data_IF_017935277652
#
_entry.id   IF_017935277652
#
_cell.length_a   1.000
_cell.length_b   1.000
_cell.length_c   1.000
_cell.angle_alpha   90.00
_cell.angle_beta   90.00
_cell.angle_gamma   90.00
#
_symmetry.space_group_name_H-M   'P 1'
#
loop_
_entity.id
_entity.type
_entity.pdbx_description
1 polymer ?
#
# COMPACT_ATOMS: atom_id res chain seq x y z
N UNK A 1 11.79 -9.17 -16.48
CA UNK A 1 10.84 -9.47 -16.53
C UNK A 1 10.02 -9.13 -17.61
N UNK A 2 9.35 -9.90 -18.28
CA UNK A 2 8.06 -9.20 -19.38
C UNK A 2 6.74 -9.32 -18.99
N UNK A 3 6.35 -8.08 -19.14
CA UNK A 3 4.88 -8.05 -18.40
C UNK A 3 4.05 -7.47 -19.55
N UNK A 4 2.90 -7.31 -19.71
CA UNK A 4 1.68 -7.31 -20.53
C UNK A 4 2.02 -5.58 -20.69
N UNK A 5 1.93 -4.88 -22.11
CA UNK A 5 1.07 -3.71 -21.97
C UNK A 5 0.34 -3.09 -21.69
N UNK A 6 0.34 -2.07 -20.75
CA UNK A 6 -1.05 -1.36 -20.27
C UNK A 6 -1.05 -0.04 -20.65
N UNK A 7 -2.10 -0.10 -21.28
CA UNK A 7 -2.58 1.56 -22.15
C UNK A 7 -3.67 1.95 -20.67
N UNK A 8 -2.76 3.52 -20.70
CA UNK A 8 -3.28 4.55 -19.50
C UNK A 8 -2.26 5.28 -18.63
N UNK A 9 -2.43 6.49 -18.24
CA UNK A 9 -1.63 6.95 -17.32
C UNK A 9 -0.98 6.08 -16.03
N UNK A 10 0.23 5.79 -15.74
CA UNK A 10 0.76 5.50 -14.53
C UNK A 10 1.04 6.31 -13.44
N UNK A 11 0.60 5.80 -12.36
CA UNK A 11 0.44 6.35 -11.54
C UNK A 11 0.92 5.86 -9.93
N UNK A 12 1.66 6.02 -9.01
CA UNK A 12 2.51 5.78 -7.98
C UNK A 12 1.22 6.16 -7.04
N UNK A 13 0.60 5.39 -6.30
CA UNK A 13 -0.16 6.01 -4.97
C UNK A 13 0.36 5.55 -3.45
N UNK A 14 1.61 4.93 -3.29
CA UNK A 14 1.77 4.94 -2.37
C UNK A 14 3.75 4.55 -2.77
N UNK A 15 4.56 4.28 -1.84
CA UNK A 15 5.96 4.08 -1.66
C UNK A 15 6.31 3.43 -1.33
N UNK A 16 7.35 2.79 -0.90
CA UNK A 16 7.81 1.50 0.32
C UNK A 16 8.52 2.34 1.52
N UNK A 17 8.08 3.61 1.51
CA UNK A 17 8.71 4.52 2.80
C UNK A 17 7.65 4.91 3.49
N UNK A 18 7.00 6.35 2.58
CA UNK A 18 6.81 7.57 3.48
C UNK A 18 5.90 7.68 2.35
N UNK A 19 6.06 7.89 1.18
CA UNK A 19 4.91 8.29 -0.24
C UNK A 19 3.84 7.60 -0.29
N UNK A 20 2.71 8.78 0.30
CA UNK A 20 1.45 8.58 -0.31
C UNK A 20 1.13 9.64 -1.13
N UNK A 21 0.21 9.41 -2.29
CA UNK A 21 -0.58 10.54 -3.46
C UNK A 21 -1.51 11.32 -2.56
N UNK A 22 -1.27 12.77 -2.97
CA UNK A 22 -2.44 13.72 -2.50
C UNK A 22 -2.53 14.52 -3.54
N UNK A 23 -3.94 14.78 -3.38
CA UNK A 23 -5.01 16.03 -4.13
C UNK A 23 -4.05 17.47 -3.65
N UNK A 24 -4.76 18.38 -4.42
CA UNK A 24 -4.51 19.65 -4.37
C UNK A 24 -4.33 20.32 -2.95
N UNK A 25 -5.36 19.89 -2.14
CA UNK A 25 -5.84 19.98 -0.77
C UNK A 25 -4.73 19.31 0.56
N UNK A 26 -4.15 18.41 -0.04
CA UNK A 26 -2.98 17.64 0.38
C UNK A 26 -3.57 16.36 1.56
N UNK A 27 -4.82 16.07 1.02
CA UNK A 27 -5.49 14.61 1.40
C UNK A 27 -4.94 13.93 0.54
N UNK A 28 -4.97 12.21 1.24
CA UNK A 28 -5.01 11.06 0.48
C UNK A 28 -6.17 10.89 -0.47
N UNK A 29 -5.47 11.14 -2.14
CA UNK A 29 -6.37 10.59 -3.37
C UNK A 29 -7.14 9.66 -3.01
N UNK A 30 -8.25 9.34 -3.39
CA UNK A 30 -9.37 8.35 -3.56
C UNK A 30 -8.55 6.46 -3.65
N UNK A 31 -8.00 6.44 -4.48
CA UNK A 31 -7.16 5.54 -4.64
C UNK A 31 -5.88 5.14 -3.42
N UNK A 32 -5.28 6.14 -3.29
CA UNK A 32 -4.72 6.03 -2.13
C UNK A 32 -5.29 5.71 -0.64
N UNK A 33 -5.88 6.47 -0.79
CA UNK A 33 -6.96 5.39 0.94
C UNK A 33 -7.28 4.06 0.16
N UNK A 34 -7.62 3.69 -0.89
CA UNK A 34 -7.84 1.84 -1.04
C UNK A 34 -6.82 1.62 -1.07
N UNK A 35 -5.69 1.67 -1.48
CA UNK A 35 -4.34 0.84 -1.09
C UNK A 35 -3.52 1.14 -0.28
N UNK A 36 -3.76 2.04 0.62
CA UNK A 36 -3.79 2.34 2.25
C UNK A 36 -4.51 0.93 3.39
N UNK A 37 -5.62 1.05 2.71
CA UNK A 37 -6.34 0.09 3.54
C UNK A 37 -6.09 -1.47 3.24
N UNK A 38 -5.95 -1.67 2.13
CA UNK A 38 -5.47 -2.86 1.17
C UNK A 38 -4.03 -3.13 2.17
N UNK A 39 -3.20 -2.43 2.10
CA UNK A 39 -1.76 -2.49 2.87
C UNK A 39 -2.30 -2.92 3.91
N UNK A 40 -3.17 -2.13 4.81
CA UNK A 40 -3.41 -2.81 6.45
C UNK A 40 -4.34 -3.65 6.62
N UNK A 41 -5.14 -3.96 5.12
CA UNK A 41 -5.81 -5.75 5.10
C UNK A 41 -4.64 -6.61 5.56
N UNK A 42 -3.99 -6.47 4.19
CA UNK A 42 -2.55 -7.73 4.66
C UNK A 42 -1.79 -7.68 5.70
N UNK A 43 -1.49 -6.77 6.38
CA UNK A 43 -0.62 -6.75 7.54
C UNK A 43 -1.74 -7.66 8.41
N UNK A 44 -3.33 -7.33 8.43
CA UNK A 44 -4.11 -8.21 9.61
C UNK A 44 -4.12 -9.51 9.54
N UNK A 45 -4.36 -10.04 8.08
CA UNK A 45 -4.77 -10.87 7.53
C UNK A 45 -3.35 -12.03 7.38
N UNK A 46 -2.32 -11.41 7.40
CA UNK A 46 -1.09 -12.32 7.53
C UNK A 46 -0.54 -12.66 9.04
N UNK A 47 -1.76 -11.92 9.79
CA UNK A 47 -1.34 -12.09 11.61
C UNK A 47 -0.13 -11.12 11.83
N UNK A 48 0.31 -9.89 10.99
CA UNK A 48 1.40 -9.32 11.29
C UNK A 48 2.39 -9.54 10.95
N UNK A 49 2.99 -10.62 9.64
CA UNK A 49 3.49 -11.03 9.23
C UNK A 49 4.26 -10.07 8.12
N UNK A 50 3.47 -9.46 7.51
CA UNK A 50 3.95 -8.74 5.77
C UNK A 50 2.91 -7.77 6.40
N UNK A 51 3.37 -6.68 5.32
CA UNK A 51 2.56 -5.52 4.48
C UNK A 51 3.10 -5.39 2.60
N UNK A 52 2.10 -5.34 1.98
CA UNK A 52 2.29 -4.64 0.84
C UNK A 52 2.53 -3.51 0.82
N UNK A 53 3.79 -2.71 0.14
CA UNK A 53 3.54 -1.46 0.25
C UNK A 53 3.96 -0.71 -1.42
N UNK A 54 4.51 0.19 -1.88
CA UNK A 54 5.08 0.37 -3.23
C UNK A 54 4.07 0.33 -4.12
N UNK A 55 2.47 0.56 -3.92
CA UNK A 55 1.80 0.78 -4.78
C UNK A 55 1.43 1.50 -6.04
N UNK A 56 1.41 0.71 -7.21
CA UNK A 56 1.72 1.33 -8.62
C UNK A 56 1.33 0.79 -9.43
N UNK A 57 0.74 1.63 -10.79
CA UNK A 57 0.26 0.92 -11.64
C UNK A 57 -0.92 1.39 -12.65
N UNK A 58 -1.59 0.90 -13.42
CA UNK A 58 -2.61 1.54 -14.37
C UNK A 58 -4.06 1.71 -13.76
N UNK A 59 -4.23 3.07 -14.12
CA UNK A 59 -5.99 2.66 -14.10
C UNK A 59 -6.08 3.36 -15.70
N UNK A 60 -6.91 2.61 -16.26
CA UNK A 60 -7.22 2.75 -17.94
C UNK A 60 -8.96 3.07 -17.86
N UNK A 61 -9.36 4.19 -18.52
CA UNK A 61 -10.52 4.89 -18.52
C UNK A 61 -11.36 4.37 -18.96
N UNK A 62 -12.51 4.26 -18.08
CA UNK A 62 -14.06 2.98 -18.44
C UNK A 62 -14.00 2.02 -17.83
N UNK A 63 -12.51 1.39 -17.12
CA UNK A 63 -12.73 0.07 -16.80
C UNK A 63 -13.18 -0.49 -15.45
N UNK A 64 -13.19 0.54 -14.38
CA UNK A 64 -13.58 0.98 -12.83
C UNK A 64 -12.63 0.08 -12.50
N UNK A 65 -11.12 -0.23 -13.27
CA UNK A 65 -10.38 -1.15 -12.45
C UNK A 65 -8.89 -0.33 -12.86
N UNK A 66 -8.09 -0.70 -11.59
CA UNK A 66 -6.80 -0.46 -11.56
C UNK A 66 -5.66 -1.49 -11.85
N UNK A 67 -4.65 -1.51 -12.43
CA UNK A 67 -3.74 -2.21 -12.59
C UNK A 67 -2.60 -2.39 -12.00
N UNK A 68 -2.10 -2.88 -11.26
CA UNK A 68 -1.22 -3.10 -10.12
C UNK A 68 0.28 -3.78 -10.65
N UNK A 69 1.63 -3.04 -10.73
CA UNK A 69 2.59 -3.85 -10.51
C UNK A 69 3.86 -3.22 -9.58
N UNK A 70 4.75 -4.53 -9.88
CA UNK A 70 5.85 -4.22 -9.12
C UNK A 70 5.77 -4.07 -7.45
N UNK A 71 5.08 -4.38 -6.65
CA UNK A 71 5.44 -4.33 -5.31
C UNK A 71 5.78 -4.37 -4.29
N UNK A 72 5.91 -3.65 -3.35
CA UNK A 72 7.20 -3.98 -2.62
C UNK A 72 6.86 -5.06 -1.31
N UNK A 73 6.96 -5.89 -0.44
CA UNK A 73 6.54 -6.53 0.89
C UNK A 73 7.88 -5.90 1.90
N UNK A 74 7.39 -5.36 2.84
CA UNK A 74 8.19 -5.63 4.26
C UNK A 74 7.35 -6.76 5.21
N UNK A 75 8.67 -7.86 5.80
CA UNK A 75 8.28 -8.68 6.40
C UNK A 75 9.65 -8.49 7.04
N UNK A 76 9.49 -9.40 8.46
CA UNK A 76 10.19 -9.90 9.34
C UNK A 76 10.80 -11.22 9.37
N UNK A 77 9.97 -11.44 8.88
CA UNK A 77 9.83 -13.62 8.76
C UNK A 77 10.11 -13.98 7.30
N UNK A 78 10.07 -13.35 6.32
CA UNK A 78 10.12 -13.38 5.16
C UNK A 78 10.87 -12.75 4.09
N UNK A 79 12.38 -13.19 4.20
CA UNK A 79 13.55 -12.70 3.12
C UNK A 79 13.38 -12.83 1.35
N UNK A 80 11.84 -13.52 0.71
CA UNK A 80 12.20 -14.27 -0.53
C UNK A 80 11.14 -13.08 -1.27
N UNK A 81 11.18 -12.00 -1.13
CA UNK A 81 10.53 -10.99 -1.62
C UNK A 81 10.78 -9.79 -2.80
N UNK A 82 12.21 -10.13 -2.68
CA UNK A 82 13.72 -8.95 -3.26
C UNK A 82 13.64 -7.96 -2.15
N UNK A 83 14.78 -7.21 -2.75
CA UNK A 83 16.02 -6.18 -2.41
C UNK A 83 15.48 -5.33 -1.54
N UNK A 84 13.91 -4.83 -1.50
CA UNK A 84 13.21 -3.60 -0.97
C UNK A 84 12.42 -3.99 0.05
N UNK A 85 12.43 -5.12 1.07
CA UNK A 85 12.30 -5.48 2.37
C UNK A 85 13.04 -4.86 3.29
N UNK A 86 12.61 -3.78 3.43
CA UNK A 86 13.05 -3.03 4.76
C UNK A 86 12.76 -3.46 6.32
N UNK A 87 12.04 -4.80 6.08
CA UNK A 87 11.41 -6.03 7.47
C UNK A 87 10.51 -5.01 8.57
N UNK A 88 10.79 -4.78 9.56
CA UNK A 88 10.15 -4.65 11.09
C UNK A 88 9.97 -2.80 10.70
N UNK A 89 11.53 -2.10 10.41
CA UNK A 89 11.57 -0.51 10.16
C UNK A 89 10.35 -0.32 8.90
N UNK A 90 10.57 -1.12 7.56
CA UNK A 90 9.41 -0.73 6.79
C UNK A 90 8.15 -0.94 7.37
N UNK A 91 7.68 -2.16 8.25
CA UNK A 91 6.40 -1.88 8.70
C UNK A 91 5.66 -0.59 9.77
N UNK A 92 7.05 -0.24 10.64
CA UNK A 92 6.95 0.87 11.39
C UNK A 92 6.43 1.71 10.79
N UNK A 93 7.62 1.43 9.32
CA UNK A 93 7.19 3.52 8.48
C UNK A 93 6.06 3.18 7.61
N UNK A 94 5.47 2.27 7.61
CA UNK A 94 4.23 2.12 7.04
C UNK A 94 2.91 2.74 8.29
N UNK A 95 2.97 2.15 9.29
CA UNK A 95 1.92 2.71 10.43
C UNK A 95 2.44 4.20 10.83
N UNK A 96 3.48 4.73 11.18
CA UNK A 96 4.00 5.77 11.57
C UNK A 96 3.70 7.02 10.76
N UNK A 97 4.23 6.69 9.28
CA UNK A 97 4.09 7.64 8.13
C UNK A 97 2.88 7.91 7.25
N UNK A 98 2.74 6.53 6.31
CA UNK A 98 1.99 6.30 5.08
C UNK A 98 0.44 6.23 5.78
N UNK A 99 0.55 5.29 6.81
CA UNK A 99 -0.72 4.41 7.69
C UNK A 99 -1.50 5.32 9.20
N UNK A 100 -1.15 7.16 9.46
CA UNK A 100 -0.89 7.10 10.56
C UNK A 100 -2.37 7.19 11.23
N UNK A 101 -3.38 7.04 10.48
CA UNK A 101 -4.88 6.60 10.93
C UNK A 101 -5.84 6.38 10.02
N UNK A 102 -6.57 5.32 10.30
CA UNK A 102 -7.29 4.51 9.68
C UNK A 102 -8.59 5.27 9.27
N UNK A 103 -8.49 5.41 7.86
CA UNK A 103 -9.47 5.57 6.67
C UNK A 103 -10.87 4.75 6.86
N UNK A 104 -11.88 5.11 5.71
CA UNK A 104 -13.13 5.16 5.76
C UNK A 104 -13.40 3.21 5.43
N UNK A 105 -12.67 3.21 4.51
CA UNK A 105 -12.56 1.79 4.30
C UNK A 105 -11.96 0.95 5.07
N UNK A 106 -10.96 1.01 5.94
CA UNK A 106 -10.33 0.84 6.89
C UNK A 106 -11.53 0.29 8.29
N UNK A 107 -12.21 1.32 8.40
CA UNK A 107 -13.42 1.00 9.11
C UNK A 107 -14.67 0.04 8.87
N UNK A 108 -14.43 0.38 7.75
CA UNK A 108 -16.07 -0.64 7.24
C UNK A 108 -15.39 -1.57 7.07
N UNK A 109 -14.15 -2.14 7.08
CA UNK A 109 -14.01 -3.82 7.17
C UNK A 109 -13.39 -4.18 8.22
N UNK A 110 -13.72 -3.20 9.29
CA UNK A 110 -13.62 -3.70 10.71
C UNK A 110 -11.61 -4.06 10.77
N UNK A 111 -11.19 -3.28 10.18
CA UNK A 111 -9.94 -3.26 10.80
C UNK A 111 -9.08 -2.97 11.49
N UNK A 112 -7.93 -3.66 12.67
CA UNK A 112 -7.43 -3.30 14.07
C UNK A 112 -6.22 -3.09 13.47
N UNK A 113 -6.00 -1.59 14.34
CA UNK A 113 -4.51 -1.07 14.36
C UNK A 113 -3.99 -1.50 15.41
N UNK A 114 -2.68 -2.29 14.97
CA UNK A 114 -1.52 -2.61 16.14
C UNK A 114 -1.76 -1.12 17.33
N UNK A 115 -1.39 -2.01 18.42
CA UNK A 115 -1.50 -0.72 19.82
C UNK A 115 0.12 -0.48 19.80
N UNK A 116 0.30 0.92 18.96
CA UNK A 116 1.66 1.09 19.84
C UNK A 116 2.39 1.36 21.04
N UNK A 117 2.97 0.43 21.06
CA UNK A 117 4.39 0.29 22.53
C UNK A 117 5.31 1.16 22.57
#
# INVERSE_FOLDING_TARGET
NIEPYMSGEFTKLTNNLTFVRKDEDGNPVKGADLVLAFSHFTWQSSNGKLVIVDIQGWTPKGRGCTFLTDPQIHSAVYDCFGTGNWKQQGIDKFWSAMHPECNAICKLLGLVRPQQT
#
